data_IF_952670410649
#
_entry.id   IF_952670410649
#
_cell.length_a   1.000
_cell.length_b   1.000
_cell.length_c   1.000
_cell.angle_alpha   90.00
_cell.angle_beta   90.00
_cell.angle_gamma   90.00
#
_symmetry.space_group_name_H-M   'P 1'
#
loop_
_entity.id
_entity.type
_entity.pdbx_description
1 polymer ?
#
# COMPACT_ATOMS: atom_id res chain seq x y z
N UNK A 1 -1.10 2.96 9.17
CA UNK A 1 -0.30 4.03 8.68
C UNK A 1 1.42 4.53 9.60
N UNK A 2 0.98 4.77 10.91
CA UNK A 2 1.41 5.01 12.22
C UNK A 2 3.19 3.71 11.76
N UNK A 3 2.51 2.29 11.89
CA UNK A 3 3.85 1.57 11.51
C UNK A 3 4.65 1.97 10.19
N UNK A 4 4.15 2.22 9.15
CA UNK A 4 5.05 2.61 8.37
C UNK A 4 5.96 3.47 7.96
N UNK A 5 4.74 4.75 8.66
CA UNK A 5 5.90 5.58 8.72
C UNK A 5 7.10 5.25 9.62
N UNK A 6 6.90 4.92 10.94
CA UNK A 6 8.56 4.06 11.82
C UNK A 6 9.14 3.97 10.68
N UNK A 7 8.98 2.72 9.85
CA UNK A 7 9.53 1.99 9.00
C UNK A 7 10.25 2.90 7.85
N UNK A 8 9.91 4.16 7.58
CA UNK A 8 10.59 5.18 7.02
C UNK A 8 11.66 5.69 7.83
N UNK A 9 11.22 5.89 8.91
CA UNK A 9 12.27 6.74 9.99
C UNK A 9 13.65 5.85 9.88
N UNK A 10 13.20 3.96 10.14
CA UNK A 10 14.53 3.23 10.09
C UNK A 10 15.10 2.22 9.28
N UNK A 11 14.64 2.88 7.76
CA UNK A 11 14.97 1.91 6.90
C UNK A 11 15.00 3.15 5.24
N UNK A 12 15.09 3.06 4.52
CA UNK A 12 15.40 3.78 3.40
C UNK A 12 13.97 3.52 2.82
N UNK A 13 13.40 4.97 2.10
CA UNK A 13 12.11 5.11 1.49
C UNK A 13 11.78 3.55 0.30
N UNK A 14 12.58 3.78 -0.31
CA UNK A 14 12.84 3.16 -0.98
C UNK A 14 12.32 1.60 -1.01
N UNK A 15 13.47 0.86 -0.26
CA UNK A 15 12.98 -0.63 0.65
C UNK A 15 11.73 -0.38 0.91
N UNK A 16 10.82 0.24 1.89
CA UNK A 16 9.91 -0.01 2.71
C UNK A 16 8.48 0.72 1.41
N UNK A 17 8.50 1.15 0.64
CA UNK A 17 7.32 1.44 -0.77
C UNK A 17 7.56 0.15 -1.45
N UNK A 18 9.01 -0.28 -1.81
CA UNK A 18 8.60 -1.56 -2.35
C UNK A 18 8.20 -2.80 -1.42
N UNK A 19 9.15 -2.83 -0.73
CA UNK A 19 8.20 -3.90 0.11
C UNK A 19 7.09 -3.77 0.77
N UNK A 20 5.84 -2.65 0.94
CA UNK A 20 4.52 -2.21 1.01
C UNK A 20 3.91 -2.58 -0.30
N UNK A 21 4.60 -2.81 -1.52
CA UNK A 21 4.49 -2.87 -2.72
C UNK A 21 3.52 -4.62 -2.92
N UNK A 22 4.08 -5.38 -1.89
CA UNK A 22 3.56 -7.03 -1.68
C UNK A 22 2.13 -7.14 -0.74
N UNK A 23 1.67 -5.99 -0.88
CA UNK A 23 0.32 -5.47 -0.50
C UNK A 23 -0.56 -6.82 -1.14
N UNK A 24 -0.27 -7.08 -2.40
CA UNK A 24 -1.29 -8.41 -3.29
C UNK A 24 -1.19 -9.43 -2.88
N UNK A 25 -0.15 -9.74 -2.00
CA UNK A 25 0.05 -11.11 -1.39
C UNK A 25 -0.27 -11.60 0.13
N UNK A 26 -0.63 -10.80 0.86
CA UNK A 26 -1.76 -10.20 1.97
C UNK A 26 -2.79 -10.16 1.43
N UNK A 27 -3.55 -9.43 0.90
CA UNK A 27 -5.01 -9.11 0.32
C UNK A 27 -5.53 -10.55 -0.33
N UNK A 28 -4.00 -11.33 -1.32
CA UNK A 28 -4.79 -12.38 -1.82
C UNK A 28 -5.28 -13.80 -0.91
N UNK A 29 -4.31 -13.68 0.03
CA UNK A 29 -4.48 -14.57 1.14
C UNK A 29 -5.69 -14.16 1.88
N UNK A 30 -6.01 -13.46 2.75
CA UNK A 30 -7.21 -13.07 3.39
C UNK A 30 -8.51 -12.79 2.60
N UNK A 31 -8.47 -11.90 1.21
CA UNK A 31 -9.86 -12.37 0.40
C UNK A 31 -9.95 -13.57 0.27
N UNK A 32 -9.42 -14.80 0.18
CA UNK A 32 -9.69 -15.84 0.40
C UNK A 32 -10.28 -16.42 1.22
N UNK A 33 -9.15 -15.96 2.52
CA UNK A 33 -9.98 -16.54 4.00
C UNK A 33 -11.40 -15.86 4.52
N UNK A 34 -11.33 -14.98 3.90
CA UNK A 34 -12.54 -14.15 4.66
C UNK A 34 -13.58 -13.78 3.56
N UNK A 35 -13.09 -13.10 2.24
CA UNK A 35 -14.18 -13.29 0.90
C UNK A 35 -14.45 -14.28 0.54
N UNK A 36 -14.08 -15.17 0.41
CA UNK A 36 -14.19 -16.39 0.01
C UNK A 36 -13.59 -16.11 -1.45
N UNK A 37 -13.04 -15.29 -1.57
CA UNK A 37 -12.43 -15.13 -3.58
C UNK A 37 -11.50 -16.34 -3.81
N UNK A 38 -12.08 -16.80 -5.21
CA UNK A 38 -11.22 -18.01 -5.37
C UNK A 38 -9.25 -17.23 -5.75
N UNK A 39 -8.56 -18.07 -5.66
CA UNK A 39 -7.30 -18.11 -5.85
C UNK A 39 -6.99 -18.78 -7.15
N UNK A 40 -6.74 -17.86 -8.35
CA UNK A 40 -6.12 -18.69 -9.44
C UNK A 40 -4.48 -18.87 -9.01
N UNK A 41 -4.50 -20.14 -10.40
CA UNK A 41 -2.58 -20.39 -10.18
C UNK A 41 -1.77 -19.44 -10.37
N UNK A 42 -2.25 -18.13 -11.14
CA UNK A 42 -1.59 -16.72 -11.70
C UNK A 42 -1.30 -16.32 -10.47
N UNK A 43 -2.50 -16.42 -9.81
CA UNK A 43 -2.11 -15.37 -8.43
C UNK A 43 -1.00 -16.17 -7.73
N UNK A 44 -1.12 -17.24 -7.42
CA UNK A 44 0.05 -18.14 -6.61
C UNK A 44 1.47 -17.89 -7.21
N UNK A 45 1.50 -17.90 -8.46
CA UNK A 45 3.14 -17.53 -9.21
C UNK A 45 2.91 -16.28 -8.84
N UNK A 46 2.39 -15.58 -9.07
CA UNK A 46 2.57 -14.21 -8.36
C UNK A 46 2.65 -13.49 -7.43
N UNK A 47 2.51 -14.20 -6.19
CA UNK A 47 2.32 -14.27 -5.07
C UNK A 47 4.21 -15.32 -4.55
N UNK A 48 4.91 -16.22 -4.82
CA UNK A 48 6.30 -16.44 -4.88
C UNK A 48 7.09 -15.73 -5.69
N UNK A 49 6.80 -15.27 -6.86
CA UNK A 49 7.83 -14.21 -7.61
C UNK A 49 7.69 -12.89 -6.78
N UNK A 50 6.56 -12.42 -6.14
CA UNK A 50 7.27 -11.28 -4.94
C UNK A 50 7.80 -11.85 -4.02
N UNK A 51 7.77 -12.67 -3.35
CA UNK A 51 8.65 -13.14 -2.23
C UNK A 51 9.85 -13.53 -2.61
N UNK A 52 10.15 -14.40 -3.66
CA UNK A 52 11.54 -14.19 -4.62
C UNK A 52 12.20 -13.22 -4.11
N UNK A 53 11.31 -11.64 -4.96
CA UNK A 53 11.86 -10.44 -5.50
C UNK A 53 12.02 -9.63 -4.37
N UNK A 54 11.29 -9.55 -2.87
CA UNK A 54 11.46 -9.09 -1.74
C UNK A 54 12.51 -9.61 -0.84
N UNK A 55 12.74 -10.84 -0.71
CA UNK A 55 13.69 -11.29 -0.26
C UNK A 55 15.41 -11.04 -0.94
N UNK A 56 15.13 -10.87 -2.30
CA UNK A 56 16.45 -10.32 -2.65
C UNK A 56 16.78 -9.00 -2.42
N UNK A 57 15.32 -7.55 -2.24
CA UNK A 57 15.47 -6.48 -1.96
C UNK A 57 16.22 -6.78 -0.23
N UNK A 58 15.67 -7.01 -0.07
CA UNK A 58 16.31 -7.13 1.45
C UNK A 58 17.57 -8.26 1.61
N UNK A 59 18.59 -8.71 1.05
CA UNK A 59 19.35 -9.33 0.71
C UNK A 59 19.47 -9.63 2.41
N UNK A 60 19.33 -10.60 3.03
CA UNK A 60 19.81 -10.95 4.35
C UNK A 60 21.24 -11.45 4.54
N UNK A 61 21.59 -11.62 3.63
CA UNK A 61 22.78 -12.20 4.00
C UNK A 61 24.30 -11.26 4.20
N UNK A 62 23.91 -9.68 3.30
CA UNK A 62 25.10 -8.88 2.86
C UNK A 62 24.20 -7.41 3.83
N UNK A 63 23.35 -7.56 5.15
CA UNK A 63 22.20 -6.71 5.00
C UNK A 63 22.65 -5.29 6.05
N UNK A 64 22.70 -4.25 5.16
CA UNK A 64 23.19 -3.04 5.65
C UNK A 64 21.74 -2.11 6.38
N UNK A 65 20.57 -2.92 5.99
CA UNK A 65 19.39 -2.71 6.59
C UNK A 65 19.15 -3.08 7.91
N UNK A 66 17.92 -1.84 8.70
CA UNK A 66 17.39 -2.13 9.75
C UNK A 66 16.37 -3.35 9.86
N UNK A 67 16.43 -4.44 10.39
CA UNK A 67 15.58 -5.67 10.14
C UNK A 67 14.39 -5.03 10.94
N UNK A 68 14.63 -3.60 11.89
CA UNK A 68 13.54 -3.46 12.71
C UNK A 68 12.62 -2.99 11.48
N UNK A 69 13.02 -1.99 10.92
CA UNK A 69 11.92 -1.51 9.76
C UNK A 69 11.43 -2.14 8.69
N UNK A 70 12.03 -3.02 8.26
CA UNK A 70 11.59 -4.24 7.59
C UNK A 70 10.06 -5.25 8.06
N UNK A 71 10.59 -5.63 9.67
CA UNK A 71 9.23 -6.05 10.04
C UNK A 71 8.48 -5.08 10.53
N UNK A 72 8.46 -3.86 11.13
CA UNK A 72 7.05 -3.10 10.56
C UNK A 72 6.30 -3.05 9.09
N UNK A 73 7.08 -2.40 8.13
CA UNK A 73 6.90 -1.88 6.73
C UNK A 73 5.55 -3.55 6.54
N UNK A 74 6.41 -5.01 7.23
CA UNK A 74 5.57 -6.66 6.74
C UNK A 74 4.49 -6.02 7.51
N UNK A 75 4.61 -5.43 8.75
CA UNK A 75 3.39 -5.69 9.61
C UNK A 75 2.10 -4.37 9.34
N UNK A 76 2.89 -3.08 8.45
CA UNK A 76 1.77 -2.26 8.38
C UNK A 76 1.14 -2.96 6.96
N UNK A 77 2.00 -3.73 6.08
CA UNK A 77 1.49 -3.97 5.16
C UNK A 77 0.36 -4.90 5.49
N UNK A 78 0.32 -5.59 6.53
CA UNK A 78 -0.41 -6.66 6.23
C UNK A 78 -1.94 -5.91 7.29
N UNK A 79 -1.92 -4.69 7.79
CA UNK A 79 -2.91 -4.42 8.94
C UNK A 79 -3.13 -3.55 7.75
N UNK A 80 -2.80 -3.15 5.76
CA UNK A 80 -3.13 -2.10 5.54
C UNK A 80 -4.50 -3.19 4.67
N UNK A 81 -3.68 -4.60 4.77
CA UNK A 81 -4.56 -5.76 3.50
C UNK A 81 -5.48 -5.92 4.11
N UNK A 82 -5.70 -5.81 5.56
CA UNK A 82 -7.11 -6.36 6.18
C UNK A 82 -8.28 -5.28 6.46
N UNK A 83 -7.23 -3.88 6.15
CA UNK A 83 -8.54 -2.65 5.94
C UNK A 83 -8.96 -2.88 4.70
N UNK A 84 -8.24 -3.02 3.51
CA UNK A 84 -9.23 -3.34 1.99
C UNK A 84 -9.99 -4.44 2.20
N UNK A 85 -9.44 -5.15 2.74
CA UNK A 85 -10.29 -6.53 2.80
C UNK A 85 -12.01 -6.78 3.41
N UNK A 86 -11.71 -6.07 4.47
CA UNK A 86 -12.77 -6.04 5.18
C UNK A 86 -13.55 -4.47 4.91
N UNK A 87 -13.35 -3.89 4.57
CA UNK A 87 -13.28 -2.74 3.28
C UNK A 87 -14.42 -3.48 2.53
N UNK A 88 -13.89 -4.06 1.39
CA UNK A 88 -14.78 -4.22 0.41
C UNK A 88 -16.19 -5.14 0.55
N UNK A 89 -16.31 -5.91 1.55
CA UNK A 89 -17.57 -6.54 2.12
C UNK A 89 -18.44 -5.05 2.50
N UNK A 90 -17.60 -4.04 2.85
CA UNK A 90 -18.94 -2.75 3.15
C UNK A 90 -18.46 -1.95 1.68
N UNK A 91 -18.13 -1.94 1.16
CA UNK A 91 -18.27 -0.94 -0.07
C UNK A 91 -19.14 -1.82 -0.48
N UNK A 92 -19.72 -3.09 -0.76
CA UNK A 92 -20.80 -3.56 -1.20
C UNK A 92 -22.23 -3.28 -0.56
N UNK A 93 -21.98 -3.07 0.45
CA UNK A 93 -23.42 -2.53 1.38
C UNK A 93 -23.52 -0.95 1.36
N UNK A 94 -21.97 -0.23 1.42
CA UNK A 94 -22.67 1.17 1.55
C UNK A 94 -21.95 1.83 0.09
N UNK A 95 -21.32 1.39 -0.42
CA UNK A 95 -20.56 2.20 -1.11
C UNK A 95 -19.27 2.86 -0.36
N UNK A 96 -18.35 2.51 -1.46
CA UNK A 96 -16.88 2.95 -1.36
C UNK A 96 -16.25 4.50 -1.27
N UNK A 97 -16.99 5.10 -1.32
CA UNK A 97 -17.33 6.96 -0.78
C UNK A 97 -17.67 6.87 0.44
N UNK A 98 -18.57 6.25 1.00
CA UNK A 98 -18.99 6.62 1.95
C UNK A 98 -17.86 4.88 3.29
N UNK A 99 -17.48 4.41 2.70
CA UNK A 99 -16.54 3.82 3.76
C UNK A 99 -15.55 4.38 3.81
N UNK A 100 -15.08 5.14 2.48
CA UNK A 100 -13.88 6.05 2.52
C UNK A 100 -14.15 7.69 3.65
N UNK A 101 -15.26 8.14 3.67
CA UNK A 101 -15.13 9.04 4.40
C UNK A 101 -15.55 8.72 6.27
N UNK A 102 -16.14 7.40 6.43
CA UNK A 102 -16.11 6.91 7.87
C UNK A 102 -14.72 6.82 8.23
N UNK A 103 -14.08 5.82 7.05
CA UNK A 103 -12.39 5.44 7.69
C UNK A 103 -11.73 6.86 7.89
N UNK A 104 -12.05 7.90 6.75
CA UNK A 104 -11.58 9.18 7.55
C UNK A 104 -11.94 10.11 8.70
N UNK A 105 -13.18 9.96 9.16
CA UNK A 105 -13.28 10.19 10.56
C UNK A 105 -12.84 9.57 11.45
N UNK A 106 -13.03 8.31 11.50
CA UNK A 106 -12.26 7.33 12.52
C UNK A 106 -11.16 7.17 12.40
N UNK A 107 -10.25 7.48 11.53
CA UNK A 107 -9.30 7.50 11.28
C UNK A 107 -8.65 9.26 11.72
N UNK A 108 -8.94 9.94 11.46
CA UNK A 108 -8.71 11.26 12.23
C UNK A 108 -9.26 11.38 13.13
N UNK A 109 -9.84 11.11 14.50
CA UNK A 109 -9.87 10.68 15.65
C UNK A 109 -8.95 9.96 16.30
N UNK A 110 -8.87 8.89 15.62
CA UNK A 110 -8.01 8.12 16.52
C UNK A 110 -6.56 8.65 16.32
N UNK A 111 -6.37 9.52 15.30
CA UNK A 111 -4.91 10.00 15.29
C UNK A 111 -4.75 11.68 16.41
N UNK A 112 -6.16 12.17 16.34
CA UNK A 112 -6.34 13.51 17.14
C UNK A 112 -6.30 13.14 19.04
N UNK A 113 -6.42 11.43 18.87
CA UNK A 113 -6.56 11.04 20.42
C UNK A 113 -4.61 10.92 20.82
N UNK A 114 -3.92 10.17 19.92
CA UNK A 114 -2.93 9.59 19.95
C UNK A 114 -1.87 11.27 20.21
N UNK A 115 -2.05 12.32 19.07
CA UNK A 115 -1.96 13.12 19.21
C UNK A 115 -1.82 14.20 20.61
N UNK A 116 -3.12 14.03 21.04
CA UNK A 116 -3.79 14.35 22.50
C UNK A 116 -2.68 13.75 23.86
N UNK A 117 -2.58 12.25 23.62
CA UNK A 117 -1.47 11.92 24.42
C UNK A 117 -0.38 12.19 23.95
N UNK A 118 0.39 12.49 23.42
CA UNK A 118 0.87 13.07 23.03
C UNK A 118 2.58 14.51 23.44
N UNK A 119 1.02 14.95 24.08
CA UNK A 119 1.32 15.92 24.91
C UNK A 119 1.35 15.72 26.27
N UNK A 120 1.04 14.62 26.88
CA UNK A 120 1.12 14.54 28.28
C UNK A 120 2.67 14.33 28.26
N UNK A 121 2.96 14.75 29.61
CA UNK A 121 4.05 15.26 30.23
C UNK A 121 5.10 13.74 30.08
N UNK A 122 4.61 12.47 30.97
CA UNK A 122 5.13 11.62 30.86
C UNK A 122 5.26 10.61 29.64
N UNK A 123 3.95 10.23 28.69
CA UNK A 123 4.44 10.03 27.86
C UNK A 123 4.98 10.68 26.32
N UNK A 124 5.23 11.98 26.41
CA UNK A 124 6.01 12.86 25.93
C UNK A 124 7.66 12.78 25.75
N UNK A 125 7.59 12.70 27.63
CA UNK A 125 9.41 12.45 28.19
C UNK A 125 9.91 10.44 27.61
N UNK A 126 8.74 9.56 27.76
CA UNK A 126 8.90 8.51 27.18
C UNK A 126 9.25 8.43 25.30
N UNK A 127 8.64 9.07 24.80
CA UNK A 127 9.07 9.35 23.06
C UNK A 127 10.02 10.63 22.90
N UNK A 128 9.99 11.43 23.47
CA UNK A 128 11.90 12.23 23.51
C UNK A 128 12.41 11.05 23.98
N UNK A 129 13.19 10.47 24.86
CA UNK A 129 13.88 9.63 25.04
C UNK A 129 14.43 8.04 23.83
N UNK A 130 13.59 8.45 23.11
CA UNK A 130 14.14 7.17 22.03
C UNK A 130 14.24 7.75 20.94
N UNK A 131 15.13 7.67 20.45
CA UNK A 131 15.38 8.30 19.11
C UNK A 131 14.61 8.22 17.68
N UNK A 132 14.23 6.97 17.38
CA UNK A 132 13.14 6.62 16.27
C UNK A 132 11.44 7.16 16.94
N UNK A 133 11.01 7.14 17.79
CA UNK A 133 9.59 7.86 18.79
C UNK A 133 9.57 9.53 18.85
N UNK A 134 10.76 9.79 19.02
CA UNK A 134 11.51 11.35 19.52
C UNK A 134 10.24 12.59 18.39
N UNK A 135 9.90 12.00 17.36
CA UNK A 135 8.88 12.79 16.34
C UNK A 135 7.61 12.83 16.40
N UNK A 136 7.19 12.05 17.32
CA UNK A 136 5.97 11.89 17.91
C UNK A 136 5.62 12.82 19.07
N UNK A 137 6.73 13.04 19.86
CA UNK A 137 6.70 13.89 20.84
C UNK A 137 6.01 14.89 20.76
N UNK A 138 5.58 15.43 21.77
CA UNK A 138 3.88 16.76 21.65
C UNK A 138 4.12 16.80 20.18
N UNK A 139 3.47 16.67 19.28
CA UNK A 139 3.09 16.54 17.90
C UNK A 139 2.27 18.10 17.86
N UNK A 140 2.78 19.02 17.05
CA UNK A 140 2.57 20.01 16.98
C UNK A 140 1.07 20.15 15.81
N UNK A 141 -0.33 20.69 16.02
CA UNK A 141 -1.33 20.61 15.65
C UNK A 141 -1.87 21.71 14.63
N UNK A 142 -1.03 22.91 15.06
CA UNK A 142 -1.15 24.40 14.05
C UNK A 142 0.18 25.05 13.92
N UNK A 143 1.01 24.58 13.92
CA UNK A 143 2.28 24.93 13.88
C UNK A 143 2.72 24.11 12.41
N UNK A 144 3.72 24.98 11.57
CA UNK A 144 4.35 24.69 10.34
C UNK A 144 3.29 24.79 9.13
N UNK A 145 2.55 25.01 9.70
CA UNK A 145 1.73 25.64 7.95
C UNK A 145 1.97 26.88 7.43
N UNK A 146 2.22 27.10 6.62
CA UNK A 146 3.42 28.19 6.09
C UNK A 146 2.41 28.60 4.50
N UNK A 147 2.18 29.64 4.23
CA UNK A 147 1.95 29.77 2.23
C UNK A 147 2.59 29.02 1.53
N UNK A 148 4.14 28.29 2.00
CA UNK A 148 4.97 27.47 1.51
C UNK A 148 4.90 26.51 0.71
N UNK A 149 4.37 25.91 2.39
CA UNK A 149 3.77 24.17 3.10
C UNK A 149 2.53 24.04 2.84
N UNK A 150 1.71 24.74 2.30
CA UNK A 150 0.49 24.51 2.04
C UNK A 150 0.15 24.27 0.49
N UNK A 151 0.69 23.97 -0.45
CA UNK A 151 0.99 23.97 -1.31
C UNK A 151 0.70 22.34 -1.35
N UNK A 152 2.09 21.85 -0.88
CA UNK A 152 2.26 20.05 -0.40
C UNK A 152 1.26 19.88 0.22
N UNK A 153 0.53 20.30 1.40
CA UNK A 153 -0.36 19.80 1.90
C UNK A 153 -1.47 19.43 1.50
N UNK A 154 -1.82 20.50 0.89
CA UNK A 154 -3.14 20.28 -0.49
C UNK A 154 -3.09 18.98 -1.44
N UNK A 155 -1.95 19.10 -1.59
CA UNK A 155 -1.31 18.14 -2.78
C UNK A 155 -1.89 16.52 -1.76
N UNK A 156 -1.23 16.64 -0.38
CA UNK A 156 -0.94 15.33 0.27
C UNK A 156 -2.72 15.08 0.89
N UNK A 157 -3.11 15.72 1.10
CA UNK A 157 -4.77 15.99 1.81
C UNK A 157 -5.57 15.23 0.76
N UNK A 158 -5.83 16.41 -0.54
CA UNK A 158 -6.94 16.04 -1.26
C UNK A 158 -6.57 15.33 -2.15
N UNK A 159 -5.20 15.23 -2.86
CA UNK A 159 -4.99 14.45 -4.57
C UNK A 159 -4.50 12.92 -3.36
N UNK A 160 -3.37 12.68 -3.02
CA UNK A 160 -2.91 11.73 -2.63
C UNK A 160 -3.66 10.83 -1.83
N UNK A 161 -4.42 11.67 -0.22
CA UNK A 161 -5.01 11.09 0.78
C UNK A 161 -6.81 10.83 0.08
N UNK A 162 -7.30 11.51 0.06
CA UNK A 162 -8.63 11.92 -0.25
C UNK A 162 -9.15 10.85 -1.77
N UNK A 163 -8.73 11.98 -2.99
CA UNK A 163 -8.84 11.21 -4.21
C UNK A 163 -8.26 9.29 -4.18
N UNK A 164 -7.24 9.29 -3.83
CA UNK A 164 -6.18 8.05 -3.99
C UNK A 164 -7.37 7.22 -2.67
N UNK A 165 -7.65 7.50 -2.26
CA UNK A 165 -8.76 6.29 -0.95
C UNK A 165 -9.88 6.12 -1.56
N UNK A 166 -10.78 7.33 -2.28
CA UNK A 166 -12.08 7.16 -2.70
C UNK A 166 -11.99 6.27 -3.74
N UNK A 167 -10.82 6.64 -4.86
CA UNK A 167 -11.19 6.07 -5.89
C UNK A 167 -10.57 4.42 -6.09
N UNK A 168 -9.77 4.35 -4.75
CA UNK A 168 -8.97 2.82 -4.38
C UNK A 168 -10.65 2.03 -4.37
N UNK A 169 -11.35 2.72 -3.26
CA UNK A 169 -12.41 1.49 -2.89
C UNK A 169 -13.77 1.94 -4.03
N UNK A 170 -13.62 3.25 -4.53
CA UNK A 170 -14.75 2.70 -5.66
C UNK A 170 -14.36 1.98 -6.74
N UNK A 171 -13.09 1.55 -6.91
CA UNK A 171 -12.70 0.39 -7.53
C UNK A 171 -12.67 -0.62 -7.29
N UNK A 172 -12.48 -0.89 -5.87
CA UNK A 172 -13.26 -2.14 -5.23
C UNK A 172 -14.66 -2.32 -4.91
N UNK A 173 -15.48 -1.51 -5.25
CA UNK A 173 -16.56 -2.02 -5.02
C UNK A 173 -17.09 -2.78 -6.86
N UNK A 174 -16.44 -2.29 -7.96
CA UNK A 174 -16.41 -2.44 -9.23
C UNK A 174 -16.06 -3.79 -9.35
N UNK A 175 -14.64 -3.97 -8.46
CA UNK A 175 -13.83 -5.44 -9.08
C UNK A 175 -13.68 -6.27 -7.55
N UNK A 176 -12.92 -7.06 -7.44
CA UNK A 176 -12.67 -8.18 -6.66
C UNK A 176 -11.41 -7.38 -5.62
N UNK A 177 -10.94 -8.04 -4.66
CA UNK A 177 -10.07 -7.43 -3.49
C UNK A 177 -8.78 -7.32 -4.31
N UNK A 178 -8.25 -8.49 -4.35
CA UNK A 178 -7.22 -9.31 -5.06
C UNK A 178 -7.02 -8.14 -6.34
N UNK A 179 -8.10 -7.93 -7.70
CA UNK A 179 -7.92 -7.14 -8.43
C UNK A 179 -7.42 -5.34 -8.09
N UNK A 180 -8.17 -4.60 -7.24
CA UNK A 180 -7.55 -3.39 -7.29
C UNK A 180 -7.03 -3.89 -6.48
N UNK A 181 -6.35 -4.19 -5.66
CA UNK A 181 -5.15 -4.33 -4.92
C UNK A 181 -3.89 -4.25 -5.93
N UNK A 182 -3.85 -4.86 -7.25
CA UNK A 182 -2.62 -4.88 -8.08
C UNK A 182 -2.10 -3.81 -8.72
N UNK A 183 -2.87 -2.68 -8.06
CA UNK A 183 -2.24 -0.89 -8.48
C UNK A 183 -1.25 -0.77 -7.57
N UNK A 184 -1.29 -1.46 -6.43
CA UNK A 184 0.42 -1.35 -5.52
C UNK A 184 1.21 -1.80 -6.16
N UNK A 185 1.23 -2.31 -7.45
CA UNK A 185 2.09 -2.80 -8.61
C UNK A 185 3.10 -1.50 -8.97
N UNK A 186 2.51 -0.42 -9.58
CA UNK A 186 3.34 0.87 -9.82
C UNK A 186 4.25 1.12 -8.79
N UNK A 187 4.19 0.90 -7.55
CA UNK A 187 5.35 1.66 -6.54
C UNK A 187 6.40 0.96 -6.96
N UNK A 188 7.06 -0.38 -6.95
CA UNK A 188 7.78 -0.68 -6.96
C UNK A 188 8.72 -0.13 -8.33
N UNK A 189 8.07 0.36 -9.25
CA UNK A 189 9.18 1.26 -10.57
C UNK A 189 9.17 2.65 -10.05
N UNK A 190 7.92 3.41 -9.45
CA UNK A 190 8.20 4.53 -9.07
C UNK A 190 8.94 5.05 -8.32
N UNK A 191 8.61 4.62 -6.90
CA UNK A 191 9.02 4.77 -5.81
C UNK A 191 10.77 4.60 -6.06
N UNK A 192 11.30 4.08 -5.99
CA UNK A 192 12.99 3.87 -6.27
C UNK A 192 13.64 5.14 -7.19
N UNK A 193 12.70 5.16 -8.66
CA UNK A 193 12.84 6.12 -9.41
C UNK A 193 12.69 7.44 -8.87
N UNK A 194 11.85 7.93 -8.04
CA UNK A 194 11.58 9.18 -7.35
C UNK A 194 12.41 9.38 -6.06
N UNK A 195 12.45 8.12 -5.48
CA UNK A 195 13.84 8.53 -4.36
C UNK A 195 15.07 8.74 -5.00
N UNK A 196 15.83 8.08 -6.40
CA UNK A 196 16.70 8.50 -6.65
C UNK A 196 16.64 9.90 -7.20
N UNK A 197 15.75 10.52 -7.88
CA UNK A 197 15.86 11.86 -8.19
C UNK A 197 15.35 12.59 -7.19
N UNK A 198 14.72 12.41 -6.05
CA UNK A 198 14.41 13.67 -5.08
C UNK A 198 14.89 13.29 -3.97
N UNK A 199 15.28 12.16 -3.23
CA UNK A 199 15.89 11.79 -2.17
C UNK A 199 17.31 11.40 -2.68
N UNK A 200 17.93 11.50 -3.26
CA UNK A 200 19.53 10.98 -4.27
C UNK A 200 19.84 9.63 -3.33
N UNK A 201 19.26 8.82 -3.32
CA UNK A 201 18.95 7.65 -2.75
C UNK A 201 19.59 6.54 -3.91
N UNK A 202 20.64 5.81 -3.60
CA UNK A 202 21.42 4.72 -4.34
C UNK A 202 20.95 3.62 -4.54
N UNK A 203 20.25 3.44 -5.77
CA UNK A 203 19.46 2.10 -6.11
C UNK A 203 20.44 1.14 -6.33
N UNK A 204 20.62 0.15 -5.25
CA UNK A 204 21.38 -0.88 -5.81
C UNK A 204 21.31 -2.03 -6.28
N UNK A 205 21.75 -3.19 -6.90
CA UNK A 205 21.80 -3.84 -7.78
C UNK A 205 20.46 -4.94 -7.54
N UNK A 206 20.85 -5.12 -6.29
CA UNK A 206 19.88 -6.59 -5.78
C UNK A 206 18.36 -5.97 -5.93
N UNK A 207 18.21 -4.65 -6.02
CA UNK A 207 17.08 -4.17 -5.48
C UNK A 207 16.20 -3.96 -6.68
N UNK A 208 17.32 -3.48 -7.54
CA UNK A 208 16.69 -3.74 -9.38
C UNK A 208 16.32 -5.50 -10.14
N UNK A 209 17.02 -6.33 -9.41
CA UNK A 209 16.65 -7.77 -10.02
C UNK A 209 15.20 -7.77 -8.84
N UNK A 210 14.93 -7.78 -7.77
CA UNK A 210 13.95 -7.69 -6.74
C UNK A 210 12.73 -7.04 -7.33
N UNK A 211 12.87 -5.71 -7.96
CA UNK A 211 11.71 -5.09 -8.82
C UNK A 211 11.23 -5.66 -10.15
N UNK A 212 12.44 -6.33 -10.87
CA UNK A 212 12.25 -7.45 -11.79
C UNK A 212 11.21 -8.63 -11.49
N UNK A 213 11.75 -9.25 -10.56
CA UNK A 213 10.71 -10.32 -9.78
C UNK A 213 9.19 -10.05 -9.76
N UNK A 214 9.42 -8.93 -8.61
CA UNK A 214 7.50 -8.26 -8.43
C UNK A 214 7.13 -8.03 -9.98
N UNK A 215 7.54 -7.38 -10.73
CA UNK A 215 7.10 -6.64 -12.01
C UNK A 215 6.63 -8.29 -13.07
N UNK A 216 7.30 -8.92 -12.82
CA UNK A 216 7.00 -10.36 -13.45
C UNK A 216 5.82 -11.36 -12.61
N UNK A 217 6.04 -11.20 -11.96
CA UNK A 217 4.66 -11.82 -10.96
C UNK A 217 3.56 -11.27 -11.03
N UNK A 218 3.80 -9.88 -10.87
CA UNK A 218 2.79 -8.75 -11.20
C UNK A 218 2.01 -8.75 -12.55
N UNK A 219 2.70 -9.13 -13.69
CA UNK A 219 2.06 -9.52 -15.15
C UNK A 219 1.55 -10.33 -15.37
N UNK A 220 1.68 -11.67 -14.38
CA UNK A 220 1.92 -13.08 -14.47
C UNK A 220 0.41 -13.11 -14.13
N UNK A 221 -0.39 -11.93 -12.79
CA UNK A 221 -1.70 -12.37 -12.22
C UNK A 221 -2.20 -11.54 -12.94
N UNK A 222 -2.09 -10.21 -13.71
CA UNK A 222 -3.14 -9.33 -14.56
C UNK A 222 -3.19 -9.73 -15.60
N UNK A 223 -2.96 -10.24 -16.36
CA UNK A 223 -2.45 -10.80 -17.72
C UNK A 223 -4.04 -11.70 -18.08
N UNK A 224 -3.98 -13.57 -17.26
CA UNK A 224 -4.91 -13.82 -17.04
C UNK A 224 -6.59 -13.12 -17.21
N UNK A 225 -6.19 -12.53 -16.19
CA UNK A 225 -7.95 -11.14 -15.91
C UNK A 225 -8.47 -10.58 -16.98
N UNK A 226 -7.51 -9.56 -17.05
CA UNK A 226 -7.64 -9.14 -18.93
C UNK A 226 -7.94 -9.86 -19.91
N UNK A 227 -7.02 -11.00 -19.94
CA UNK A 227 -7.89 -11.95 -21.05
C UNK A 227 -9.06 -12.13 -21.33
N UNK A 228 -9.45 -12.68 -20.31
CA UNK A 228 -10.67 -13.28 -19.67
C UNK A 228 -11.98 -12.12 -19.69
N UNK A 229 -11.44 -11.01 -19.34
CA UNK A 229 -12.43 -9.85 -19.58
C UNK A 229 -13.26 -9.08 -20.47
N UNK A 230 -11.56 -9.37 -21.41
CA UNK A 230 -11.56 -8.90 -22.87
C UNK A 230 -12.43 -10.09 -24.03
N UNK A 231 -12.40 -11.43 -23.41
CA UNK A 231 -13.47 -11.92 -24.24
C UNK A 231 -14.93 -12.39 -23.87
N UNK A 232 -15.52 -11.65 -22.44
CA UNK A 232 -16.99 -11.43 -22.28
C UNK A 232 -17.14 -10.19 -23.11
N UNK A 233 -15.98 -9.43 -23.26
CA UNK A 233 -16.87 -8.16 -24.26
C UNK A 233 -17.02 -8.05 -25.87
N UNK A 234 -16.69 -9.39 -26.03
CA UNK A 234 -17.00 -10.04 -27.81
C UNK A 234 -18.28 -10.29 -27.58
N UNK A 235 -19.14 -8.96 -28.28
CA UNK A 235 -20.92 -9.67 -28.58
C UNK A 235 -20.62 -10.61 -29.75
N UNK A 236 -21.78 -11.83 -29.23
CA UNK A 236 -22.06 -13.11 -30.11
C UNK A 236 -22.74 -11.66 -31.57
N UNK A 237 -21.94 -11.62 -32.36
CA UNK A 237 -22.33 -10.91 -33.92
C UNK A 237 -21.49 -12.02 -34.71
N UNK A 238 -21.62 -13.41 -35.01
CA UNK A 238 -21.37 -13.69 -35.87
C UNK A 238 -21.98 -15.36 -35.95
N UNK A 239 -23.23 -15.38 -36.41
CA UNK A 239 -24.03 -16.53 -36.92
C UNK A 239 -25.35 -16.61 -37.11
N UNK A 240 -25.92 -16.05 -38.89
CA UNK A 240 -26.60 -16.63 -38.65
C UNK A 240 -26.81 -16.82 -40.46
N UNK A 241 -26.37 -17.41 -41.26
CA UNK A 241 -26.61 -17.96 -42.67
C UNK A 241 -27.50 -17.42 -42.88
N UNK A 242 -28.07 -16.97 -43.84
CA UNK A 242 -29.27 -16.94 -44.24
C UNK A 242 -29.00 -16.89 -45.53
N UNK A 243 -29.37 -17.93 -46.21
CA UNK A 243 -29.87 -18.66 -47.28
C UNK A 243 -31.37 -18.64 -47.12
#
# INVERSE_FOLDING_TARGET
MCLYQLAVLTTKASVVAVLFSCNPVFVTILAFLLLKENIHKSNVLALILEIIGSLIIINPFNTKLNIFGVLLTIASTLIFALYGVYGKRKCLKFGGIVVTCFGFIFGSLEMLILIGLSHISYISNIFANNNVLSIFSSIPLFTGYSIQTLPVIIYICIINTGLGFAFYFKAMEETSAQTTSLVFFFKPILAPILALILLHEVIPFNMIIGIVFILLGSLSSIIPDLLIKKSMKKPLSENSPHI
#
